data_IF_317554813953
#
_entry.id   IF_317554813953
#
_cell.length_a   1.000
_cell.length_b   1.000
_cell.length_c   1.000
_cell.angle_alpha   90.00
_cell.angle_beta   90.00
_cell.angle_gamma   90.00
#
_symmetry.space_group_name_H-M   'P 1'
#
loop_
_entity.id
_entity.type
_entity.pdbx_description
1 polymer ?
#
# COMPACT_ATOMS: atom_id res chain seq x y z
N UNK A 1 10.03 -4.48 -9.09
CA UNK A 1 9.67 -3.92 -8.02
C UNK A 1 10.68 -3.45 -7.49
N UNK A 2 11.02 -2.55 -6.61
CA UNK A 2 11.82 -1.52 -6.18
C UNK A 2 11.50 -0.68 -4.75
N UNK A 3 12.62 -0.71 -4.13
CA UNK A 3 12.38 -0.66 -2.50
C UNK A 3 13.22 1.14 -2.59
N UNK A 4 12.56 1.62 -1.56
CA UNK A 4 13.56 3.42 -1.59
C UNK A 4 13.06 3.46 -0.19
N UNK A 5 13.97 4.34 0.67
CA UNK A 5 13.39 5.31 1.76
C UNK A 5 13.51 6.39 2.13
N UNK A 6 12.19 6.87 1.90
CA UNK A 6 11.51 8.51 2.01
C UNK A 6 11.65 8.93 3.23
N UNK A 7 12.22 10.47 3.50
CA UNK A 7 11.71 10.86 4.69
C UNK A 7 11.92 10.28 5.96
N UNK A 8 13.52 9.70 5.69
CA UNK A 8 14.38 8.89 7.02
C UNK A 8 13.42 8.18 7.32
N UNK A 9 12.13 8.30 7.77
CA UNK A 9 11.08 7.15 8.69
C UNK A 9 10.61 6.39 7.73
N UNK A 10 10.23 5.99 6.25
CA UNK A 10 9.57 5.48 5.85
C UNK A 10 10.03 4.85 4.53
N UNK A 11 9.77 3.62 4.26
CA UNK A 11 10.03 2.83 3.64
C UNK A 11 9.39 2.80 2.49
N UNK A 12 9.20 2.76 1.22
CA UNK A 12 8.20 2.86 0.12
C UNK A 12 8.63 1.21 -0.47
N UNK A 13 7.40 1.18 -1.25
CA UNK A 13 8.00 -0.19 -1.87
C UNK A 13 7.10 0.21 -3.47
N UNK A 14 7.95 0.31 -4.25
CA UNK A 14 7.08 0.65 -5.89
C UNK A 14 7.24 -0.01 -6.99
N UNK A 15 6.42 -0.25 -7.80
CA UNK A 15 6.26 -1.14 -9.22
C UNK A 15 6.39 -0.22 -10.26
N UNK A 16 6.94 -0.06 -11.50
CA UNK A 16 7.00 1.18 -12.06
C UNK A 16 7.28 2.66 -12.02
N UNK A 17 7.61 2.57 -10.66
CA UNK A 17 8.04 3.73 -9.91
C UNK A 17 7.05 4.34 -9.43
N UNK A 18 5.92 3.64 -9.52
CA UNK A 18 4.94 4.18 -8.41
C UNK A 18 4.63 3.12 -7.13
N UNK A 19 4.28 3.89 -6.13
CA UNK A 19 4.33 3.27 -4.77
C UNK A 19 2.91 2.35 -4.48
N UNK A 20 2.96 1.29 -3.97
CA UNK A 20 1.70 0.26 -4.24
C UNK A 20 1.95 -0.15 -2.22
N UNK A 21 3.37 0.50 -1.76
CA UNK A 21 2.95 0.00 -0.07
C UNK A 21 4.18 0.98 0.39
N UNK A 22 3.65 1.50 1.40
CA UNK A 22 4.60 2.35 2.46
C UNK A 22 4.52 1.88 3.83
N UNK A 23 5.73 1.76 4.48
CA UNK A 23 5.86 1.36 5.77
C UNK A 23 7.17 2.48 6.58
N UNK A 24 6.26 2.15 8.10
CA UNK A 24 6.80 3.47 9.14
C UNK A 24 7.71 1.87 9.94
N UNK A 25 8.90 1.75 9.52
CA UNK A 25 9.62 1.02 10.28
C UNK A 25 9.85 1.09 11.61
N UNK A 26 10.27 2.76 11.82
CA UNK A 26 10.95 2.82 13.08
C UNK A 26 9.66 3.58 14.17
N UNK A 27 8.59 3.75 13.88
CA UNK A 27 7.45 4.17 14.49
C UNK A 27 7.16 2.65 15.57
N UNK A 28 6.34 3.12 16.69
CA UNK A 28 6.02 2.53 17.20
C UNK A 28 4.55 2.74 17.95
N UNK A 29 3.57 2.26 17.62
CA UNK A 29 3.64 0.33 16.79
C UNK A 29 3.75 1.00 15.33
N UNK A 30 4.41 -0.01 14.87
CA UNK A 30 4.39 0.08 12.85
C UNK A 30 3.56 0.47 12.31
N UNK A 31 3.36 1.59 11.57
CA UNK A 31 1.85 1.99 10.67
C UNK A 31 2.44 0.89 9.38
N UNK A 32 1.66 1.04 8.34
CA UNK A 32 1.68 0.84 6.85
C UNK A 32 0.50 1.15 6.00
N UNK A 33 0.71 1.44 4.43
CA UNK A 33 -0.43 2.11 3.70
C UNK A 33 -0.48 1.56 2.75
N UNK A 34 -1.22 1.23 2.19
CA UNK A 34 -1.56 0.78 0.86
C UNK A 34 -2.66 0.90 0.21
N UNK A 35 -2.55 0.61 -0.94
CA UNK A 35 -3.81 1.09 -2.24
C UNK A 35 -4.91 -0.30 -1.94
N UNK A 36 -6.36 -0.06 -1.90
CA UNK A 36 -7.24 -1.11 -1.84
C UNK A 36 -8.06 -0.55 -2.70
N UNK A 37 -8.96 -1.70 -2.91
CA UNK A 37 -10.05 -1.79 -4.20
C UNK A 37 -11.30 -0.65 -3.23
N UNK A 38 -12.16 0.03 -3.93
CA UNK A 38 -13.31 0.77 -3.82
C UNK A 38 -14.02 -0.30 -2.40
N UNK A 39 -14.18 -1.74 -2.79
CA UNK A 39 -14.92 -2.09 -1.62
C UNK A 39 -14.16 -2.49 -0.57
N UNK A 40 -13.06 -2.95 -0.62
CA UNK A 40 -11.89 -3.23 0.54
C UNK A 40 -11.65 -1.93 1.25
N UNK A 41 -11.86 -0.94 0.32
CA UNK A 41 -11.89 0.51 1.02
C UNK A 41 -12.72 1.07 1.88
N UNK A 42 -14.10 0.74 1.23
CA UNK A 42 -14.80 0.94 2.56
C UNK A 42 -14.90 0.22 3.85
N UNK A 43 -14.74 -1.36 3.25
CA UNK A 43 -14.57 -2.21 4.61
C UNK A 43 -13.48 -2.01 5.69
N UNK A 44 -12.34 -1.22 5.18
CA UNK A 44 -11.25 -1.39 5.62
C UNK A 44 -11.41 -0.42 6.98
N UNK A 45 -11.54 0.97 6.36
CA UNK A 45 -11.89 1.84 6.74
C UNK A 45 -13.09 1.87 7.73
N UNK A 46 -13.97 1.08 7.57
CA UNK A 46 -14.88 1.25 9.26
C UNK A 46 -14.38 -0.06 10.13
N UNK A 47 -13.08 -0.58 9.91
CA UNK A 47 -12.53 -1.44 11.08
C UNK A 47 -11.48 -0.46 12.01
N UNK A 48 -11.41 -0.40 13.49
CA UNK A 48 -10.76 0.27 14.07
C UNK A 48 -9.25 0.30 13.85
N UNK A 49 -8.49 1.44 13.71
CA UNK A 49 -7.48 1.39 13.73
C UNK A 49 -6.69 1.20 12.21
N UNK A 50 -7.83 1.57 10.61
CA UNK A 50 -8.34 1.91 9.61
C UNK A 50 -8.47 2.75 9.36
N UNK A 51 -8.31 4.10 8.91
CA UNK A 51 -8.32 5.02 8.38
C UNK A 51 -8.01 5.34 6.69
N UNK A 52 -8.96 6.23 6.47
CA UNK A 52 -8.29 7.02 4.98
C UNK A 52 -7.17 7.52 4.70
N UNK A 53 -6.15 7.10 3.72
CA UNK A 53 -4.84 7.79 3.91
C UNK A 53 -4.30 9.28 3.70
N UNK A 54 -3.89 9.62 4.84
CA UNK A 54 -3.85 11.52 4.97
C UNK A 54 -3.55 12.09 3.24
N UNK A 55 -3.94 12.21 2.30
CA UNK A 55 -3.86 13.33 1.04
C UNK A 55 -3.87 11.88 0.27
N UNK A 56 -3.79 10.93 0.33
CA UNK A 56 -4.45 9.98 -1.20
C UNK A 56 -5.32 8.94 -0.58
N UNK A 57 -6.46 9.60 -0.08
CA UNK A 57 -7.67 8.71 0.53
C UNK A 57 -8.76 8.82 -0.92
N UNK A 58 -8.54 9.56 -2.05
CA UNK A 58 -9.20 9.73 -3.22
C UNK A 58 -8.53 8.66 -3.86
N UNK A 59 -7.46 8.27 -3.77
CA UNK A 59 -7.10 6.94 -4.38
C UNK A 59 -7.12 5.82 -3.75
N UNK A 60 -8.02 5.69 -3.07
CA UNK A 60 -8.58 4.67 -2.38
C UNK A 60 -7.29 3.69 -1.47
N UNK A 61 -6.08 5.01 -1.18
CA UNK A 61 -5.26 4.40 0.25
C UNK A 61 -6.00 4.36 1.56
N UNK A 62 -5.37 3.28 2.24
CA UNK A 62 -5.61 3.10 3.37
C UNK A 62 -4.41 3.15 4.55
N UNK A 63 -4.50 3.64 6.02
CA UNK A 63 -3.35 3.65 6.78
C UNK A 63 -3.67 3.03 7.79
N UNK A 64 -2.79 1.87 8.14
CA UNK A 64 -3.46 1.55 9.37
C UNK A 64 -2.51 1.40 10.42
N UNK A 65 -3.17 1.85 11.31
CA UNK A 65 -2.06 2.50 12.81
C UNK A 65 -0.97 1.22 13.45
N UNK A 66 -1.32 0.14 13.40
CA UNK A 66 -0.50 -0.81 13.71
C UNK A 66 -0.39 -2.14 12.97
N UNK A 67 0.68 -2.51 12.10
CA UNK A 67 0.59 -3.42 11.64
C UNK A 67 -0.17 -5.00 11.67
N UNK A 68 0.08 -4.96 13.37
CA UNK A 68 -0.29 -6.01 13.67
C UNK A 68 -1.82 -6.44 13.63
N UNK A 69 -2.65 -5.64 13.34
CA UNK A 69 -3.97 -5.38 13.14
C UNK A 69 -4.36 -6.54 12.28
N UNK A 70 -3.10 -6.67 11.17
CA UNK A 70 -3.91 -8.04 10.25
C UNK A 70 -3.20 -9.02 10.30
N UNK A 71 -3.65 -10.05 10.04
CA UNK A 71 -2.76 -11.33 10.00
C UNK A 71 -1.48 -11.32 8.94
N UNK A 72 -1.28 -12.45 9.55
CA UNK A 72 0.08 -13.08 7.88
C UNK A 72 -0.77 -12.95 6.18
N UNK A 73 -1.59 -13.73 6.49
CA UNK A 73 -2.62 -14.04 5.37
C UNK A 73 -3.33 -12.26 4.61
N UNK A 74 -3.71 -11.84 5.86
CA UNK A 74 -4.16 -10.27 5.35
C UNK A 74 -3.29 -9.61 4.47
N UNK A 75 -1.89 -9.45 5.21
CA UNK A 75 -0.85 -8.94 4.44
C UNK A 75 -0.92 -9.49 2.97
N UNK A 76 -0.37 -10.23 2.71
CA UNK A 76 -0.03 -10.93 1.79
C UNK A 76 -1.30 -10.79 0.48
N UNK A 77 -2.68 -11.00 1.30
CA UNK A 77 -3.62 -10.73 0.74
C UNK A 77 -3.61 -9.04 -0.57
N UNK A 78 -3.66 -8.50 0.79
CA UNK A 78 -3.62 -6.70 0.70
C UNK A 78 -2.49 -6.34 -0.09
N UNK A 79 -1.45 -6.66 0.01
CA UNK A 79 -0.15 -6.12 -0.43
C UNK A 79 -0.34 -6.61 -2.09
N UNK A 80 -0.42 -8.10 -1.87
CA UNK A 80 -0.57 -8.57 -3.57
C UNK A 80 -1.44 -7.52 -4.53
N UNK A 81 -2.62 -7.43 -3.85
CA UNK A 81 -4.01 -6.12 -4.35
C UNK A 81 -3.48 -4.86 -4.79
N UNK A 82 -2.81 -4.35 -3.85
CA UNK A 82 -2.20 -3.51 -3.56
C UNK A 82 -1.28 -3.20 -5.35
N UNK A 83 0.12 -3.99 -4.84
CA UNK A 83 0.85 -4.25 -6.55
C UNK A 83 0.06 -4.53 -7.53
N UNK A 84 -0.79 -5.19 -7.58
CA UNK A 84 -1.62 -5.28 -9.01
C UNK A 84 -2.43 -3.96 -9.23
N UNK A 85 -3.21 -3.74 -8.45
CA UNK A 85 -4.17 -2.37 -8.83
C UNK A 85 -3.13 -1.00 -9.53
N UNK A 86 -1.95 -1.10 -8.59
CA UNK A 86 -1.16 0.18 -9.10
C UNK A 86 -0.86 -0.20 -10.37
N UNK A 87 0.21 -1.57 -10.42
CA UNK A 87 0.62 -2.37 -12.28
C UNK A 87 -0.25 -1.83 -13.11
N UNK A 88 -1.71 -2.79 -12.97
CA UNK A 88 -3.16 -2.18 -13.97
C UNK A 88 -3.11 -0.96 -14.31
N UNK A 89 -2.50 0.22 -13.58
CA UNK A 89 -2.47 1.51 -13.86
C UNK A 89 -1.72 2.07 -14.71
N UNK A 90 -0.36 1.25 -14.53
CA UNK A 90 0.57 1.84 -15.42
C UNK A 90 0.80 2.45 -17.12
N UNK A 91 1.37 2.43 -18.12
CA UNK A 91 1.39 2.71 -19.18
C UNK A 91 1.97 1.74 -19.46
N UNK A 92 1.01 0.82 -21.02
CA UNK A 92 1.17 -0.49 -21.06
C UNK A 92 2.73 -0.96 -21.51
N UNK A 93 3.70 0.69 -22.02
CA UNK A 93 4.85 0.42 -21.97
C UNK A 93 5.74 -0.22 -21.19
N UNK A 94 5.45 0.32 -19.76
CA UNK A 94 5.70 -0.12 -18.52
C UNK A 94 5.61 -1.28 -17.83
N UNK A 95 4.20 -1.61 -18.25
CA UNK A 95 3.69 -2.90 -17.73
C UNK A 95 5.10 -4.26 -18.71
N UNK A 96 4.62 -3.44 -19.60
CA UNK A 96 5.48 -4.93 -20.65
C UNK A 96 7.02 -4.94 -20.64
N UNK A 97 7.75 -3.50 -19.95
CA UNK A 97 9.01 -3.46 -19.75
C UNK A 97 9.13 -4.62 -17.74
N UNK A 98 8.57 -4.12 -16.88
CA UNK A 98 8.45 -5.20 -16.09
C UNK A 98 7.88 -6.55 -16.43
N UNK A 99 7.42 -7.20 -17.26
CA UNK A 99 7.05 -8.69 -17.38
C UNK A 99 8.34 -9.24 -18.26
N UNK A 100 8.97 -8.25 -18.95
CA UNK A 100 10.26 -8.91 -19.83
C UNK A 100 11.14 -9.40 -18.92
#
# INVERSE_FOLDING_TARGET
MTEDIKWDDHLCFNVGGKMFLVTSPDSVPQSASFKASDEDFEALTQRKGFIPAPYMARYKWVLVDDIKRLSKSEWERYVQQSYQLVHDKLPAKVRKEIAS
#
